data_IF_902589009872
#
_entry.id   IF_902589009872
#
_cell.length_a   1.000
_cell.length_b   1.000
_cell.length_c   1.000
_cell.angle_alpha   90.00
_cell.angle_beta   90.00
_cell.angle_gamma   90.00
#
_symmetry.space_group_name_H-M   'P 1'
#
loop_
_entity.id
_entity.type
_entity.pdbx_description
1 polymer ?
#
# COMPACT_ATOMS: atom_id res chain seq x y z
N UNK A 1 18.57 15.30 14.39
CA UNK A 1 17.18 14.67 15.26
C UNK A 1 17.38 13.24 15.51
N UNK A 2 16.99 12.84 15.96
CA UNK A 2 16.98 10.98 16.44
C UNK A 2 15.76 10.94 16.19
N UNK A 3 14.73 9.93 15.59
CA UNK A 3 13.63 9.28 15.68
C UNK A 3 13.21 8.13 16.72
N UNK A 4 12.91 8.12 17.53
CA UNK A 4 12.74 7.13 18.38
C UNK A 4 11.46 6.34 18.13
N UNK A 5 11.28 4.69 18.28
CA UNK A 5 10.06 4.28 18.50
C UNK A 5 10.12 3.65 19.39
N UNK A 6 8.42 3.42 20.17
CA UNK A 6 8.15 2.83 21.33
C UNK A 6 7.67 1.46 20.54
N UNK A 7 7.80 0.34 21.49
CA UNK A 7 7.46 -0.92 21.30
C UNK A 7 5.46 -0.90 20.90
N UNK A 8 5.31 -1.55 20.57
CA UNK A 8 3.70 -1.40 20.30
C UNK A 8 2.98 -0.40 19.40
N UNK A 9 3.93 1.28 19.03
CA UNK A 9 3.55 2.22 18.31
C UNK A 9 3.72 1.60 16.87
N UNK A 10 2.95 2.65 15.84
CA UNK A 10 2.41 2.39 14.44
C UNK A 10 4.03 2.42 14.22
N UNK A 11 4.80 2.84 14.47
CA UNK A 11 6.15 2.73 13.78
C UNK A 11 6.92 1.90 13.80
N UNK A 12 6.85 1.19 15.29
CA UNK A 12 6.86 -0.26 15.37
C UNK A 12 7.03 -1.27 14.84
N UNK A 13 5.02 -0.61 14.37
CA UNK A 13 4.70 -2.42 13.31
C UNK A 13 5.28 -1.98 11.68
N UNK A 14 5.06 -0.69 11.60
CA UNK A 14 5.55 -0.30 10.10
C UNK A 14 7.67 -1.26 10.18
N UNK A 15 8.27 -1.14 10.89
CA UNK A 15 9.36 -1.46 11.50
C UNK A 15 9.29 -3.75 11.13
N UNK A 16 8.54 -3.56 11.75
CA UNK A 16 8.32 -5.44 11.61
C UNK A 16 7.99 -5.95 10.68
N UNK A 17 7.40 -5.37 9.51
CA UNK A 17 7.37 -5.61 7.69
C UNK A 17 8.56 -5.34 7.07
N UNK A 18 9.64 -4.85 7.51
CA UNK A 18 11.01 -4.77 7.02
C UNK A 18 11.51 -6.54 6.26
N UNK A 19 11.57 -6.57 5.23
CA UNK A 19 11.94 -7.81 4.41
C UNK A 19 11.46 -8.09 3.51
N UNK A 20 11.78 -9.10 2.65
CA UNK A 20 11.24 -9.97 0.58
C UNK A 20 9.74 -10.44 1.14
N UNK A 21 9.16 -10.42 0.13
CA UNK A 21 7.70 -10.68 0.23
C UNK A 21 7.41 -11.25 -0.80
N UNK A 22 6.99 -12.41 -0.40
CA UNK A 22 6.44 -13.57 -1.47
C UNK A 22 4.86 -13.30 -1.90
N UNK A 23 3.73 -13.49 -2.58
CA UNK A 23 2.27 -13.94 -2.81
C UNK A 23 1.63 -13.82 -3.87
N UNK A 24 0.20 -13.86 -3.76
CA UNK A 24 -0.18 -13.77 -5.14
C UNK A 24 -1.27 -12.67 -5.21
N UNK A 25 -1.27 -11.92 -6.30
CA UNK A 25 -1.83 -11.21 -6.80
C UNK A 25 -2.96 -11.54 -7.18
N UNK A 26 -4.73 -11.09 -6.81
CA UNK A 26 -5.65 -12.00 -7.30
C UNK A 26 -6.52 -10.19 -7.98
N UNK A 27 -7.23 -10.43 -9.02
CA UNK A 27 -7.64 -9.51 -9.64
C UNK A 27 -9.69 -9.50 -9.70
N UNK A 28 -10.30 -9.15 -9.33
CA UNK A 28 -11.38 -9.33 -9.55
C UNK A 28 -12.42 -7.79 -10.03
N UNK A 29 -12.53 -7.97 -11.42
CA UNK A 29 -13.04 -6.78 -12.09
C UNK A 29 -15.09 -6.94 -11.95
N UNK A 30 -15.22 -7.96 -11.19
CA UNK A 30 -16.84 -8.35 -11.13
C UNK A 30 -16.96 -9.24 -9.68
N UNK A 31 -17.49 -8.96 -8.97
CA UNK A 31 -17.99 -9.52 -7.84
C UNK A 31 -18.08 -10.79 -7.87
N UNK A 32 -17.28 -12.51 -7.09
CA UNK A 32 -17.26 -13.29 -7.46
C UNK A 32 -16.36 -14.16 -8.47
N UNK A 33 -16.07 -13.22 -9.41
CA UNK A 33 -15.49 -13.54 -10.92
C UNK A 33 -14.13 -13.25 -10.78
N UNK A 34 -13.00 -14.32 -10.41
CA UNK A 34 -11.44 -13.66 -10.74
C UNK A 34 -10.88 -13.68 -12.14
N UNK A 35 -10.79 -12.65 -12.44
CA UNK A 35 -9.92 -12.21 -13.82
C UNK A 35 -8.24 -12.92 -13.70
N UNK A 36 -7.64 -12.38 -12.61
CA UNK A 36 -6.14 -12.85 -13.09
C UNK A 36 -5.61 -13.30 -11.42
N UNK A 37 -5.12 -14.35 -11.48
CA UNK A 37 -4.18 -15.03 -10.32
C UNK A 37 -2.31 -14.40 -11.27
N UNK A 38 -1.85 -14.05 -10.38
CA UNK A 38 -0.41 -13.62 -10.40
C UNK A 38 0.65 -13.97 -9.26
N UNK A 39 1.70 -14.20 -9.46
CA UNK A 39 2.96 -14.05 -7.97
C UNK A 39 3.11 -12.48 -8.27
N UNK A 40 3.51 -12.12 -7.34
CA UNK A 40 3.73 -10.86 -6.61
C UNK A 40 5.38 -11.51 -6.06
N UNK A 41 6.16 -10.34 -6.08
CA UNK A 41 7.22 -10.03 -5.25
C UNK A 41 7.86 -8.68 -4.90
N UNK A 42 7.66 -8.58 -3.87
CA UNK A 42 7.89 -7.53 -2.74
C UNK A 42 9.02 -7.31 -2.23
N UNK A 43 9.98 -6.05 -1.42
CA UNK A 43 10.58 -5.74 -0.28
C UNK A 43 9.85 -4.53 -0.29
N UNK A 44 10.19 -4.44 1.63
CA UNK A 44 9.65 -3.73 1.95
C UNK A 44 11.00 -2.80 3.12
N UNK A 45 11.66 -1.66 2.89
CA UNK A 45 12.86 -0.99 3.71
C UNK A 45 12.09 0.39 4.28
N UNK A 46 13.13 0.32 5.61
CA UNK A 46 12.62 1.77 5.98
C UNK A 46 13.45 3.08 5.91
N UNK A 47 13.10 3.69 5.90
CA UNK A 47 13.47 5.44 5.37
C UNK A 47 13.63 6.25 6.53
N UNK A 48 14.05 7.22 6.68
CA UNK A 48 14.81 8.34 7.21
C UNK A 48 14.64 8.12 8.35
N UNK A 49 15.36 7.19 8.80
CA UNK A 49 15.52 6.93 10.30
C UNK A 49 14.00 6.05 10.93
N UNK A 50 13.24 5.12 9.74
CA UNK A 50 12.49 4.35 10.51
C UNK A 50 10.85 5.26 10.20
N UNK A 51 11.20 6.69 9.57
CA UNK A 51 9.91 7.53 9.49
C UNK A 51 8.71 6.98 8.60
N UNK A 52 9.32 6.15 8.13
CA UNK A 52 8.65 5.71 6.84
C UNK A 52 8.84 4.47 6.01
N UNK A 53 7.92 3.58 5.65
CA UNK A 53 8.12 2.09 5.18
C UNK A 53 7.71 2.44 3.56
N UNK A 54 9.25 1.82 2.60
CA UNK A 54 9.00 1.81 1.21
C UNK A 54 8.79 0.64 0.68
N UNK A 55 7.48 -0.05 0.68
CA UNK A 55 7.22 -1.32 -0.52
C UNK A 55 7.45 -1.06 -1.82
N UNK A 56 8.29 -1.94 -2.24
CA UNK A 56 8.41 -1.94 -3.80
C UNK A 56 7.64 -3.31 -4.80
N UNK A 57 7.19 -3.49 -5.31
CA UNK A 57 6.57 -4.82 -5.72
C UNK A 57 6.53 -5.01 -7.45
N UNK A 58 6.41 -6.31 -7.42
CA UNK A 58 6.68 -6.42 -9.09
C UNK A 58 5.58 -7.86 -9.32
N UNK A 59 5.15 -8.12 -10.56
CA UNK A 59 3.82 -8.95 -10.56
C UNK A 59 3.93 -8.88 -12.29
N UNK A 60 2.39 -9.65 -12.24
CA UNK A 60 1.85 -9.61 -13.74
C UNK A 60 0.23 -9.58 -13.21
N UNK A 61 -0.12 -8.92 -14.97
CA UNK A 61 -1.61 -9.12 -14.43
C UNK A 61 -2.20 -9.07 -16.03
N UNK A 62 -2.82 -10.60 -15.98
CA UNK A 62 -3.19 -11.17 -17.74
C UNK A 62 -1.75 -11.18 -18.30
N UNK A 63 -0.66 -11.46 -18.51
CA UNK A 63 0.78 -11.97 -18.76
C UNK A 63 1.20 -10.61 -18.73
N UNK A 64 0.86 -9.07 -18.79
CA UNK A 64 1.38 -8.18 -18.22
C UNK A 64 1.97 -7.70 -17.26
N UNK A 65 3.89 -7.15 -17.48
CA UNK A 65 4.51 -6.77 -16.54
C UNK A 65 3.63 -5.76 -15.74
N UNK A 66 4.08 -5.69 -14.43
CA UNK A 66 3.19 -4.44 -13.72
C UNK A 66 4.14 -4.46 -12.29
N UNK A 67 4.50 -3.35 -11.72
CA UNK A 67 5.49 -2.61 -11.29
C UNK A 67 4.73 -1.41 -10.37
N UNK A 68 5.20 -1.47 -8.85
CA UNK A 68 4.74 -0.50 -7.73
C UNK A 68 5.25 -0.38 -6.93
N UNK A 69 4.93 0.58 -6.53
CA UNK A 69 5.00 1.44 -4.93
C UNK A 69 4.37 1.94 -3.92
N UNK A 70 4.48 1.48 -2.52
CA UNK A 70 3.78 2.24 -1.85
C UNK A 70 4.72 3.04 -0.69
N UNK A 71 4.38 4.43 -0.70
CA UNK A 71 5.62 4.24 0.80
C UNK A 71 4.53 4.93 2.06
N UNK A 72 4.74 4.07 2.99
CA UNK A 72 3.84 3.57 4.42
C UNK A 72 4.64 4.89 5.54
N UNK A 73 3.62 5.46 6.38
CA UNK A 73 4.16 6.51 7.34
C UNK A 73 2.83 6.50 8.27
N UNK A 74 3.28 6.68 9.52
CA UNK A 74 2.10 7.56 10.71
C UNK A 74 2.14 8.39 11.04
N UNK A 75 1.19 9.65 10.88
CA UNK A 75 1.19 10.82 11.28
C UNK A 75 1.13 11.43 12.31
N UNK A 76 1.69 11.53 13.23
CA UNK A 76 1.81 11.48 14.57
C UNK A 76 0.95 12.97 15.34
N UNK A 77 0.59 14.11 14.22
CA UNK A 77 -0.38 14.86 14.15
C UNK A 77 -1.84 14.75 14.26
N UNK A 78 -1.83 13.98 13.40
CA UNK A 78 -3.59 13.29 12.90
C UNK A 78 -4.17 12.26 13.27
N UNK A 79 -2.40 11.50 14.08
CA UNK A 79 -3.23 9.99 14.65
C UNK A 79 -3.84 9.36 13.15
N UNK A 80 -3.70 9.34 12.26
CA UNK A 80 -3.40 8.26 11.26
C UNK A 80 -2.36 7.49 10.03
N UNK A 81 -2.85 6.60 9.90
CA UNK A 81 -1.59 5.89 8.91
C UNK A 81 -2.19 6.83 7.74
N UNK A 82 -1.27 7.17 6.92
CA UNK A 82 -0.87 7.75 5.45
C UNK A 82 0.03 6.52 4.61
N UNK A 83 -0.31 6.61 3.38
CA UNK A 83 0.33 6.05 2.05
C UNK A 83 0.18 6.76 1.08
N UNK A 84 1.27 6.92 0.69
CA UNK A 84 1.27 7.16 -0.69
C UNK A 84 1.54 6.06 -1.84
N UNK A 85 0.19 5.79 -3.40
CA UNK A 85 0.75 4.55 -4.10
C UNK A 85 0.87 5.10 -5.43
N UNK A 86 1.71 4.76 -5.93
CA UNK A 86 2.47 4.61 -7.85
C UNK A 86 1.96 3.18 -7.88
N UNK A 87 1.34 3.19 -8.90
CA UNK A 87 1.66 1.44 -9.77
C UNK A 87 1.35 1.55 -11.92
N UNK A 88 2.20 0.59 -12.21
CA UNK A 88 2.26 0.78 -13.66
C UNK A 88 0.87 0.57 -13.94
N UNK A 89 -0.31 -0.63 -13.58
CA UNK A 89 -1.36 -0.84 -14.19
C UNK A 89 -2.67 0.33 -13.45
N UNK A 90 -2.37 0.44 -12.41
CA UNK A 90 -3.69 1.55 -11.75
C UNK A 90 -3.99 2.80 -11.90
N UNK A 91 -2.48 3.51 -11.71
CA UNK A 91 -2.75 4.39 -11.86
C UNK A 91 -2.41 5.44 -12.54
N UNK A 92 -1.58 5.06 -13.71
CA UNK A 92 -1.33 5.56 -15.08
C UNK A 92 0.19 6.41 -14.46
N UNK A 93 0.11 7.55 -14.36
CA UNK A 93 0.62 8.45 -13.96
C UNK A 93 0.74 9.29 -12.72
N UNK A 94 -0.46 9.10 -11.80
CA UNK A 94 -0.83 9.25 -11.26
C UNK A 94 -0.11 9.02 -9.46
N UNK A 95 -0.53 10.33 -8.48
CA UNK A 95 -0.31 9.56 -7.16
C UNK A 95 -1.32 9.52 -6.31
N UNK A 96 -1.30 8.62 -6.30
CA UNK A 96 -2.56 8.28 -4.79
C UNK A 96 -2.36 8.78 -3.38
N UNK A 97 -3.19 9.45 -2.60
CA UNK A 97 -2.59 9.82 -1.30
C UNK A 97 -4.00 9.03 -0.41
N UNK A 98 -3.19 8.46 0.42
CA UNK A 98 -4.18 7.33 0.79
C UNK A 98 -4.70 7.75 2.73
N UNK A 99 -5.01 7.47 3.27
CA UNK A 99 -5.26 7.93 4.92
C UNK A 99 -6.23 6.93 5.77
N UNK A 100 -5.63 6.27 6.78
CA UNK A 100 -6.38 5.33 7.07
C UNK A 100 -6.64 5.64 9.05
N UNK A 101 -6.94 4.09 9.62
CA UNK A 101 -6.63 3.73 11.07
C UNK A 101 -5.64 2.20 10.92
N UNK A 102 -5.10 2.28 12.28
CA UNK A 102 -5.47 0.71 13.01
C UNK A 102 -6.23 -0.07 12.75
N UNK A 103 -5.73 -1.27 12.64
CA UNK A 103 -6.62 -2.93 12.87
C UNK A 103 -5.94 -3.32 13.69
N UNK A 104 -6.75 -4.55 13.96
CA UNK A 104 -6.34 -5.55 15.04
C UNK A 104 -4.87 -5.98 14.71
N UNK A 105 -4.45 -6.52 13.54
CA UNK A 105 -3.32 -6.89 13.12
C UNK A 105 -2.34 -6.04 12.08
N UNK A 106 -2.33 -4.73 11.95
CA UNK A 106 -2.50 -4.01 11.04
C UNK A 106 -2.93 -2.81 10.97
N UNK A 107 -3.05 -1.93 9.63
CA UNK A 107 -3.82 -0.90 9.23
C UNK A 107 -4.70 -0.99 7.81
N UNK A 108 -5.09 -0.04 8.12
CA UNK A 108 -5.85 -0.13 6.22
C UNK A 108 -5.67 2.17 6.08
N UNK A 109 -5.61 1.18 4.71
CA UNK A 109 -5.73 3.37 4.01
C UNK A 109 -6.79 3.37 3.19
N UNK A 110 -7.85 4.19 2.89
CA UNK A 110 -8.47 5.08 1.95
C UNK A 110 -7.74 5.85 0.99
N UNK A 111 -8.06 5.68 -0.14
CA UNK A 111 -7.48 6.62 -1.38
C UNK A 111 -8.30 6.46 -2.28
N UNK A 112 -8.70 7.57 -3.50
CA UNK A 112 -9.64 7.85 -4.56
C UNK A 112 -8.70 8.01 -5.33
N UNK A 113 -9.63 7.84 -6.77
CA UNK A 113 -9.02 8.41 -8.09
C UNK A 113 -10.03 8.99 -8.98
N UNK A 114 -9.76 9.79 -9.80
CA UNK A 114 -11.05 10.05 -10.80
C UNK A 114 -11.37 9.54 -11.66
N UNK A 115 -12.80 9.41 -11.78
CA UNK A 115 -12.87 8.30 -13.19
C UNK A 115 -12.77 9.04 -14.21
N UNK A 116 -11.82 8.70 -15.54
CA UNK A 116 -11.80 8.86 -16.75
C UNK A 116 -12.75 9.06 -17.90
N UNK A 117 -13.74 8.42 -17.22
CA UNK A 117 -15.55 8.52 -17.99
C UNK A 117 -15.53 9.87 -17.35
N UNK A 118 -15.34 10.69 -15.95
CA UNK A 118 -16.10 11.35 -15.75
C UNK A 118 -17.66 10.57 -14.84
N UNK A 119 -17.53 10.21 -14.35
CA UNK A 119 -18.43 9.39 -13.24
C UNK A 119 -17.60 9.75 -12.08
N UNK A 120 -18.67 9.32 -10.63
CA UNK A 120 -17.85 9.58 -9.27
C UNK A 120 -16.68 9.03 -9.55
N UNK A 121 -15.34 9.65 -8.40
CA UNK A 121 -14.21 9.27 -8.05
C UNK A 121 -14.77 7.61 -7.61
N UNK A 122 -13.46 6.63 -7.51
CA UNK A 122 -13.26 5.47 -7.34
C UNK A 122 -12.74 5.64 -5.95
N UNK A 123 -13.06 4.90 -5.54
CA UNK A 123 -12.52 4.82 -3.82
C UNK A 123 -11.59 3.01 -3.73
N UNK A 124 -10.57 3.41 -3.31
CA UNK A 124 -9.70 2.21 -3.01
C UNK A 124 -9.21 1.75 -1.47
N UNK A 125 -8.87 0.54 -1.43
CA UNK A 125 -8.82 0.24 0.42
C UNK A 125 -7.66 -0.54 0.24
N UNK A 126 -6.48 -0.29 0.62
CA UNK A 126 -5.51 -0.93 0.73
C UNK A 126 -5.38 -1.68 2.53
N UNK A 127 -5.61 -2.78 3.03
CA UNK A 127 -5.36 -3.13 4.22
C UNK A 127 -3.70 -3.94 4.28
N UNK A 128 -2.89 -3.36 5.42
CA UNK A 128 -1.55 -4.09 5.74
C UNK A 128 -1.70 -4.98 7.07
N UNK A 129 -1.74 -6.27 7.12
CA UNK A 129 -1.56 -7.13 8.06
C UNK A 129 -0.37 -7.91 7.87
N UNK A 130 -0.37 -8.27 9.62
CA UNK A 130 0.89 -9.22 10.25
C UNK A 130 0.53 -10.43 10.81
#
# INVERSE_FOLDING_TARGET
MTFEQSTGSPHHFLRQLVGGWTGMSKLWLEPDKLADESPVLGTITLVLEGRFAIYLYQGSIEGEAQHGMFTFGYNTITDQYEASWVDSFHNNTAIMFCVGKPMENGFYVLGSFPDPTGGPDWGWRTEVEL
#
